data_IF_140957020603
#
_entry.id   IF_140957020603
#
_cell.length_a   1.000
_cell.length_b   1.000
_cell.length_c   1.000
_cell.angle_alpha   90.00
_cell.angle_beta   90.00
_cell.angle_gamma   90.00
#
_symmetry.space_group_name_H-M   'P 1'
#
loop_
_entity.id
_entity.type
_entity.pdbx_description
1 polymer ?
#
# COMPACT_ATOMS: atom_id res chain seq x y z
N UNK A 1 2.47 -7.91 20.31
CA UNK A 1 1.89 -7.30 18.73
C UNK A 1 2.47 -5.88 19.34
N UNK A 2 2.93 -5.08 18.49
CA UNK A 2 3.22 -3.32 18.79
C UNK A 2 3.60 -2.88 17.10
N UNK A 3 2.30 -1.38 17.11
CA UNK A 3 2.68 -1.02 16.05
C UNK A 3 3.55 0.32 15.88
N UNK A 4 4.17 0.34 15.17
CA UNK A 4 4.86 1.40 15.43
C UNK A 4 5.41 1.93 13.83
N UNK A 5 6.08 3.37 13.99
CA UNK A 5 6.37 3.80 12.58
C UNK A 5 7.68 3.20 12.53
N UNK A 6 8.07 2.85 11.00
CA UNK A 6 8.94 2.46 10.40
C UNK A 6 10.19 3.00 10.48
N UNK A 7 11.51 2.40 11.05
CA UNK A 7 12.92 2.85 11.29
C UNK A 7 13.88 2.52 10.34
N UNK A 8 14.71 3.35 10.01
CA UNK A 8 15.71 2.87 9.19
C UNK A 8 16.05 1.31 9.63
N UNK A 9 16.90 1.28 10.71
CA UNK A 9 17.30 0.02 11.42
C UNK A 9 16.22 -1.31 10.88
N UNK A 10 14.65 -0.98 10.71
CA UNK A 10 13.89 -1.97 10.32
C UNK A 10 13.60 -2.04 8.49
N UNK A 11 14.38 -1.11 8.13
CA UNK A 11 14.06 -1.44 6.55
C UNK A 11 14.60 -2.35 5.93
N UNK A 12 15.56 -3.24 6.38
CA UNK A 12 15.78 -4.69 5.55
C UNK A 12 15.29 -5.77 6.42
N UNK A 13 14.37 -5.47 6.75
CA UNK A 13 13.28 -6.65 7.48
C UNK A 13 12.05 -6.46 6.98
N UNK A 14 11.61 -5.17 6.31
CA UNK A 14 10.44 -4.59 5.46
C UNK A 14 10.65 -5.59 4.03
N UNK A 15 12.14 -5.48 3.93
CA UNK A 15 11.95 -5.58 2.38
C UNK A 15 12.07 -7.66 2.16
N UNK A 16 12.62 -8.07 3.40
CA UNK A 16 12.38 -9.22 3.33
C UNK A 16 10.92 -10.44 4.12
N UNK A 17 10.17 -9.51 4.89
CA UNK A 17 8.83 -9.48 4.89
C UNK A 17 8.48 -9.51 3.11
N UNK A 18 8.22 -8.12 2.38
CA UNK A 18 7.52 -8.52 1.15
C UNK A 18 7.78 -9.46 0.33
N UNK A 19 9.15 -9.59 0.37
CA UNK A 19 9.52 -10.75 -0.39
C UNK A 19 8.95 -12.27 0.10
N UNK A 20 8.63 -12.77 1.39
CA UNK A 20 8.06 -13.75 1.70
C UNK A 20 6.46 -13.32 1.65
N UNK A 21 5.91 -12.34 1.82
CA UNK A 21 4.69 -12.42 1.47
C UNK A 21 3.80 -12.09 0.02
N UNK A 22 4.73 -11.98 -1.15
CA UNK A 22 4.86 -11.93 -2.42
C UNK A 22 5.78 -12.62 -3.02
N UNK A 23 5.84 -14.32 -2.85
CA UNK A 23 6.62 -15.46 -2.91
C UNK A 23 6.42 -14.76 -4.91
N UNK A 24 7.51 -15.62 -5.41
CA UNK A 24 7.47 -15.20 -7.01
C UNK A 24 7.58 -14.17 -7.74
N UNK A 25 7.56 -13.07 -6.56
CA UNK A 25 8.01 -11.78 -7.19
C UNK A 25 8.61 -10.76 -6.13
N UNK A 26 9.92 -9.80 -6.94
CA UNK A 26 10.78 -8.34 -5.89
C UNK A 26 9.75 -7.40 -6.17
N UNK A 27 9.07 -7.49 -6.93
CA UNK A 27 8.41 -6.01 -7.20
C UNK A 27 8.22 -5.03 -6.26
N UNK A 28 7.41 -5.84 -5.17
CA UNK A 28 7.07 -5.23 -4.12
C UNK A 28 8.00 -4.52 -3.23
N UNK A 29 9.26 -5.69 -3.10
CA UNK A 29 10.23 -4.80 -2.33
C UNK A 29 11.25 -3.97 -2.79
N UNK A 30 11.26 -4.25 -4.07
CA UNK A 30 12.19 -3.66 -5.11
C UNK A 30 11.79 -1.93 -5.00
N UNK A 31 10.11 -2.05 -5.30
CA UNK A 31 9.51 -0.86 -5.11
C UNK A 31 9.82 -0.04 -3.75
N UNK A 32 9.87 -0.65 -2.84
CA UNK A 32 9.66 0.08 -1.20
C UNK A 32 11.10 0.65 -1.43
N UNK A 33 12.17 -0.33 -1.69
CA UNK A 33 13.61 -0.33 -1.29
C UNK A 33 13.90 1.46 -2.09
N UNK A 34 13.03 1.13 -3.61
CA UNK A 34 14.07 2.19 -4.51
C UNK A 34 13.25 3.66 -3.94
N UNK A 35 12.07 3.30 -3.32
CA UNK A 35 11.22 4.68 -2.94
C UNK A 35 12.28 5.00 -1.42
N UNK A 36 12.68 4.31 -1.20
CA UNK A 36 13.86 4.60 0.24
C UNK A 36 14.95 4.94 0.19
N UNK A 37 15.95 4.60 -1.00
CA UNK A 37 17.06 5.44 -2.06
C UNK A 37 16.68 6.24 -2.31
N UNK A 38 15.97 6.80 -3.00
CA UNK A 38 15.20 7.74 -3.82
C UNK A 38 14.94 9.62 -2.46
N UNK A 39 14.65 9.08 -1.35
CA UNK A 39 14.14 10.08 -0.19
C UNK A 39 12.76 10.15 -0.38
N UNK A 40 12.32 9.30 -1.06
CA UNK A 40 10.33 9.88 -1.40
C UNK A 40 9.95 9.88 -0.09
N UNK A 41 8.80 10.76 0.31
CA UNK A 41 8.47 11.11 1.58
C UNK A 41 7.37 9.85 1.76
N UNK A 42 7.22 8.74 2.14
CA UNK A 42 6.31 8.10 3.13
C UNK A 42 5.50 8.06 4.33
N UNK A 43 4.41 7.44 4.13
CA UNK A 43 3.91 7.49 5.89
C UNK A 43 3.92 5.93 5.82
N UNK A 44 4.57 5.34 6.47
CA UNK A 44 4.87 4.16 7.10
C UNK A 44 4.78 3.38 8.54
N UNK A 45 3.94 2.34 8.90
CA UNK A 45 4.31 1.64 10.32
C UNK A 45 4.05 -0.03 9.89
N UNK A 46 5.03 -0.34 10.83
CA UNK A 46 5.03 -1.75 11.12
C UNK A 46 4.19 -2.37 12.29
N UNK A 47 3.91 -3.90 12.26
CA UNK A 47 3.59 -4.25 13.67
C UNK A 47 5.17 -5.97 13.39
N UNK A 48 4.89 -5.49 14.99
CA UNK A 48 6.01 -5.99 15.35
C UNK A 48 5.92 -6.83 16.57
N UNK A 49 6.16 -8.55 16.52
CA UNK A 49 6.14 -9.23 17.39
C UNK A 49 7.28 -9.72 17.61
N UNK A 50 7.68 -10.02 19.17
CA UNK A 50 8.73 -11.34 19.34
C UNK A 50 10.23 -10.15 18.54
N UNK A 51 10.62 -9.19 18.42
CA UNK A 51 11.63 -8.62 17.74
C UNK A 51 11.64 -8.87 15.95
N UNK A 52 10.57 -9.10 15.52
CA UNK A 52 10.41 -9.87 13.94
C UNK A 52 9.21 -8.74 13.75
N UNK A 53 9.45 -8.28 12.22
CA UNK A 53 8.37 -7.40 11.90
C UNK A 53 7.80 -8.16 11.00
N UNK A 54 6.06 -8.49 11.64
CA UNK A 54 5.28 -9.22 10.71
C UNK A 54 4.31 -8.44 10.26
N UNK A 55 3.94 -7.15 9.72
CA UNK A 55 3.22 -6.80 8.62
C UNK A 55 4.19 -5.21 8.96
N UNK A 56 3.33 -5.03 7.67
CA UNK A 56 3.74 -3.65 7.31
C UNK A 56 2.66 -2.73 5.71
N UNK A 57 2.53 -1.71 6.11
CA UNK A 57 2.16 -0.55 5.39
C UNK A 57 2.88 0.63 5.14
N UNK A 58 2.56 1.16 3.84
CA UNK A 58 2.65 2.05 3.29
C UNK A 58 2.35 3.10 2.93
N UNK A 59 2.16 4.45 2.51
CA UNK A 59 1.38 5.14 1.60
C UNK A 59 1.83 6.73 1.47
N UNK A 60 2.42 6.58 -0.25
CA UNK A 60 2.72 7.63 -0.92
C UNK A 60 2.24 8.09 -1.40
N UNK A 61 2.07 10.01 -2.21
CA UNK A 61 1.46 10.84 -2.94
C UNK A 61 0.82 10.11 -3.65
N UNK A 62 -0.64 10.66 -3.80
CA UNK A 62 -1.58 11.01 -5.09
C UNK A 62 -1.66 11.85 -5.56
N UNK A 63 -1.62 11.82 -7.13
CA UNK A 63 -1.63 12.97 -8.17
C UNK A 63 -2.59 13.58 -8.92
N UNK A 64 -3.04 14.27 -9.01
CA UNK A 64 -3.59 15.32 -9.77
C UNK A 64 -2.96 16.41 -10.68
N UNK A 65 -2.33 16.06 -11.65
CA UNK A 65 -1.29 16.27 -12.68
C UNK A 65 0.19 16.47 -11.56
N UNK A 66 0.33 17.42 -11.08
CA UNK A 66 1.71 17.76 -10.89
C UNK A 66 1.26 18.03 -9.12
N UNK A 67 0.05 18.12 -8.60
CA UNK A 67 -0.38 18.33 -7.36
C UNK A 67 -0.77 17.58 -6.42
N UNK A 68 -0.14 17.52 -5.27
CA UNK A 68 -0.78 16.20 -4.66
C UNK A 68 -2.33 15.75 -4.03
N UNK A 69 -3.11 15.30 -4.43
CA UNK A 69 -4.87 15.08 -4.09
C UNK A 69 -4.81 14.09 -3.25
N UNK A 70 -4.30 13.08 -2.27
CA UNK A 70 -4.40 12.40 -1.70
C UNK A 70 -3.30 11.35 -1.36
N UNK A 71 -3.49 10.36 -0.63
CA UNK A 71 -2.14 9.27 -0.59
C UNK A 71 -2.92 7.93 -0.86
N UNK A 72 -2.03 7.25 -2.05
CA UNK A 72 -2.05 5.63 -2.42
C UNK A 72 -1.45 5.11 -1.02
N UNK A 73 -2.64 3.82 -0.48
CA UNK A 73 -1.95 2.83 0.11
C UNK A 73 -1.71 1.68 -0.79
N UNK A 74 -0.25 1.39 -0.76
CA UNK A 74 0.52 0.57 -1.31
C UNK A 74 1.95 0.36 -1.07
N UNK A 75 2.71 -0.68 -0.75
CA UNK A 75 1.68 -2.00 -0.45
C UNK A 75 1.70 -2.54 1.20
N UNK A 76 0.74 -3.02 1.21
CA UNK A 76 0.56 -3.83 2.73
C UNK A 76 0.81 -5.45 2.79
N UNK A 77 1.26 -5.81 3.69
CA UNK A 77 1.79 -7.28 3.82
C UNK A 77 1.95 -8.05 5.17
N UNK A 78 1.55 -8.90 5.27
CA UNK A 78 1.72 -9.74 6.41
C UNK A 78 1.99 -10.93 6.33
N UNK A 79 3.27 -11.05 7.16
CA UNK A 79 3.88 -12.28 7.11
C UNK A 79 3.17 -13.72 6.69
N UNK A 80 3.50 -14.61 5.54
CA UNK A 80 2.10 -15.83 5.81
C UNK A 80 2.19 -16.46 7.04
N UNK A 81 2.85 -16.34 8.47
CA UNK A 81 2.51 -16.88 9.48
C UNK A 81 1.56 -16.53 10.55
N UNK A 82 1.24 -15.29 9.98
CA UNK A 82 0.48 -14.05 10.86
C UNK A 82 -1.14 -13.84 9.71
N UNK A 83 -0.89 -14.43 8.56
CA UNK A 83 -2.01 -13.74 7.82
C UNK A 83 -3.72 -14.93 8.97
N UNK A 84 -4.31 -14.25 8.19
CA UNK A 84 -5.63 -14.30 8.32
C UNK A 84 -6.29 -14.62 9.70
N UNK A 85 -5.37 -13.71 10.92
CA UNK A 85 -5.64 -13.44 12.25
C UNK A 85 -5.74 -12.47 12.67
N UNK A 86 -6.30 -11.60 12.06
CA UNK A 86 -6.34 -9.88 12.18
C UNK A 86 -5.32 -8.96 12.10
N UNK A 87 -3.96 -9.44 11.93
CA UNK A 87 -2.69 -8.70 12.07
C UNK A 87 -3.18 -7.22 11.10
N UNK A 88 -3.59 -7.60 9.35
CA UNK A 88 -3.27 -6.35 8.74
C UNK A 88 -4.51 -5.52 8.62
N UNK A 89 -5.75 -6.08 8.92
CA UNK A 89 -6.98 -5.07 9.66
C UNK A 89 -6.58 -4.64 11.02
N UNK A 90 -5.89 -5.04 12.04
CA UNK A 90 -5.21 -4.26 13.27
C UNK A 90 -4.42 -3.03 12.70
N UNK A 91 -3.68 -3.52 11.61
CA UNK A 91 -2.27 -2.37 11.30
C UNK A 91 -3.35 -1.04 10.28
N UNK A 92 -4.01 -1.31 9.70
CA UNK A 92 -4.69 -0.55 8.61
C UNK A 92 -5.65 0.17 9.40
N UNK A 93 -6.54 -0.37 10.67
CA UNK A 93 -7.69 0.21 11.04
C UNK A 93 -6.79 1.25 12.28
N UNK A 94 -4.96 1.11 12.62
CA UNK A 94 -4.27 1.31 12.94
C UNK A 94 -3.94 2.72 12.23
N UNK A 95 -3.09 2.67 11.17
CA UNK A 95 -2.98 3.52 10.41
C UNK A 95 -3.75 4.85 9.95
N UNK A 96 -4.91 4.29 9.60
CA UNK A 96 -6.64 4.98 9.29
C UNK A 96 -6.94 6.59 10.36
N UNK A 97 -6.24 5.57 11.81
CA UNK A 97 -6.59 7.12 13.15
C UNK A 97 -5.11 7.82 12.96
N UNK A 98 -4.33 7.91 12.05
CA UNK A 98 -3.04 8.60 12.64
C UNK A 98 -2.70 9.62 11.25
N UNK A 99 -2.27 10.81 11.64
CA UNK A 99 -2.07 11.84 10.96
C UNK A 99 -0.54 11.79 9.79
N UNK A 100 -0.91 11.87 8.48
CA UNK A 100 -1.72 12.59 7.91
C UNK A 100 -3.27 12.11 7.44
N UNK A 101 -2.91 10.70 7.90
CA UNK A 101 -3.90 9.80 6.14
C UNK A 101 -5.08 10.20 7.33
N UNK A 102 -5.68 10.18 7.91
CA UNK A 102 -7.29 10.31 8.82
C UNK A 102 -7.89 11.06 7.77
N UNK A 103 -7.45 12.32 7.72
CA UNK A 103 -7.87 13.66 6.97
C UNK A 103 -7.79 13.95 5.58
N UNK A 104 -6.55 12.79 4.82
CA UNK A 104 -6.96 12.81 3.60
C UNK A 104 -7.34 11.77 2.49
N UNK A 105 -7.88 12.26 1.58
CA UNK A 105 -8.29 11.28 0.72
C UNK A 105 -7.48 10.13 0.27
N UNK A 106 -7.96 8.73 0.17
CA UNK A 106 -6.76 7.82 0.11
C UNK A 106 -7.74 6.69 -1.41
N UNK A 107 -6.49 6.22 -1.60
CA UNK A 107 -7.02 5.26 -2.55
C UNK A 107 -6.03 4.03 -2.54
N UNK A 108 -6.81 3.06 -2.99
CA UNK A 108 -6.39 1.51 -2.84
C UNK A 108 -6.23 0.94 -4.07
N UNK A 109 -5.79 -0.09 -4.74
CA UNK A 109 -5.63 -1.09 -5.75
C UNK A 109 -5.49 -2.22 -4.90
N UNK A 110 -6.78 -3.01 -4.33
CA UNK A 110 -6.64 -4.38 -3.45
C UNK A 110 -8.21 -4.98 -3.86
N UNK A 111 -8.17 -5.95 -3.12
CA UNK A 111 -9.52 -6.93 -2.77
C UNK A 111 -10.58 -6.26 -2.00
N UNK A 112 -11.79 -5.44 -2.83
CA UNK A 112 -12.70 -5.04 -2.18
C UNK A 112 -13.36 -5.57 -0.96
N UNK A 113 -13.42 -6.74 -1.21
CA UNK A 113 -13.89 -7.38 -0.13
C UNK A 113 -13.55 -7.27 1.71
N UNK A 114 -12.19 -6.82 1.29
CA UNK A 114 -11.58 -6.47 2.72
C UNK A 114 -11.80 -5.27 2.80
N UNK A 115 -11.00 -4.10 1.57
CA UNK A 115 -11.13 -2.79 1.90
C UNK A 115 -12.52 -2.32 2.45
N UNK A 116 -13.40 -2.43 1.68
CA UNK A 116 -14.67 -1.96 2.12
C UNK A 116 -14.94 -2.16 3.62
N UNK A 117 -14.59 -3.15 4.83
CA UNK A 117 -14.67 -3.39 5.81
C UNK A 117 -14.12 -1.69 6.31
N UNK A 118 -13.46 -1.34 5.87
CA UNK A 118 -12.67 0.10 6.54
C UNK A 118 -13.52 1.13 6.13
N UNK A 119 -14.36 1.03 5.38
CA UNK A 119 -15.22 2.48 4.57
C UNK A 119 -14.89 2.83 3.29
N UNK A 120 -13.80 1.89 2.27
CA UNK A 120 -13.60 1.97 1.13
C UNK A 120 -14.74 2.40 0.06
N UNK A 121 -14.39 2.50 -0.96
CA UNK A 121 -15.67 2.09 -1.48
C UNK A 121 -15.18 2.16 -3.20
N UNK A 122 -15.85 1.37 -4.12
CA UNK A 122 -15.38 1.51 -5.59
C UNK A 122 -14.95 2.98 -6.09
N UNK A 123 -14.09 3.28 -6.74
CA UNK A 123 -13.46 4.27 -7.69
C UNK A 123 -13.53 4.80 -8.53
N UNK A 124 -14.54 5.60 -9.47
CA UNK A 124 -14.57 5.45 -10.46
C UNK A 124 -13.88 6.72 -11.28
N UNK A 125 -13.59 7.62 -10.62
CA UNK A 125 -13.13 8.88 -10.51
C UNK A 125 -11.99 8.97 -9.37
N UNK A 126 -10.83 9.85 -9.80
CA UNK A 126 -10.32 9.38 -10.37
C UNK A 126 -10.38 8.19 -11.01
N UNK A 127 -9.26 7.81 -12.20
CA UNK A 127 -8.89 6.46 -12.85
C UNK A 127 -7.50 6.05 -12.76
N UNK A 128 -7.73 4.91 -12.52
CA UNK A 128 -6.58 4.29 -11.81
C UNK A 128 -5.87 3.43 -13.48
N UNK A 129 -4.43 4.08 -13.45
CA UNK A 129 -3.28 4.08 -14.67
C UNK A 129 -3.32 2.36 -14.99
N UNK A 130 -3.86 1.27 -13.16
CA UNK A 130 -3.19 0.20 -13.03
C UNK A 130 -4.32 -1.29 -13.05
N UNK A 131 -5.22 -0.65 -13.21
CA UNK A 131 -6.93 -1.13 -13.15
C UNK A 131 -7.71 -1.00 -14.45
N UNK A 132 -7.30 -1.44 -15.47
CA UNK A 132 -8.43 -1.16 -16.66
C UNK A 132 -10.19 -1.04 -16.90
N UNK A 133 -10.30 -2.06 -16.24
CA UNK A 133 -11.46 -2.18 -16.10
C UNK A 133 -12.19 -1.68 -14.67
N UNK A 134 -11.30 -0.94 -13.90
CA UNK A 134 -12.08 -0.20 -12.47
C UNK A 134 -12.65 -0.98 -11.51
N UNK A 135 -11.86 -2.16 -11.49
CA UNK A 135 -12.59 -3.62 -10.97
C UNK A 135 -12.26 -3.58 -9.22
N UNK A 136 -10.75 -3.04 -8.85
CA UNK A 136 -10.64 -3.31 -7.89
C UNK A 136 -9.53 -2.07 -7.45
N UNK A 137 -10.20 -0.65 -7.95
CA UNK A 137 -9.93 0.62 -7.62
C UNK A 137 -10.54 1.12 -6.63
N UNK A 138 -10.09 1.69 -5.18
CA UNK A 138 -10.95 2.07 -4.29
C UNK A 138 -10.80 3.21 -3.49
N UNK A 139 -11.63 3.97 -3.02
CA UNK A 139 -11.18 5.58 -2.25
C UNK A 139 -11.72 5.35 -0.95
N UNK A 140 -11.29 6.55 0.07
CA UNK A 140 -12.09 6.71 0.83
C UNK A 140 -11.89 8.50 0.98
N UNK A 141 -12.62 8.74 1.42
CA UNK A 141 -13.01 10.45 1.37
C UNK A 141 -12.58 11.39 0.17
N UNK A 142 -13.01 10.45 -1.01
CA UNK A 142 -12.43 10.75 -2.35
C UNK A 142 -13.88 11.90 -2.56
N UNK A 143 -13.39 13.44 -3.11
CA UNK A 143 -14.13 14.34 -3.42
C UNK A 143 -14.24 14.78 -4.33
N UNK A 144 -13.51 14.26 -5.63
CA UNK A 144 -13.27 14.34 -6.90
C UNK A 144 -14.46 14.22 -7.84
N UNK A 145 -14.51 15.56 -8.52
CA UNK A 145 -15.60 15.17 -9.44
C UNK A 145 -15.47 15.68 -11.18
N UNK A 146 -14.21 15.71 -11.30
CA UNK A 146 -14.01 15.56 -13.03
C UNK A 146 -13.01 14.39 -12.87
N UNK A 147 -13.39 13.95 -14.07
CA UNK A 147 -12.41 12.88 -14.10
C UNK A 147 -11.07 13.07 -14.80
N UNK A 148 -10.08 12.34 -14.26
CA UNK A 148 -8.67 12.41 -14.09
C UNK A 148 -7.83 11.02 -13.98
N UNK A 149 -6.45 10.56 -14.57
CA UNK A 149 -5.66 9.73 -14.60
C UNK A 149 -4.86 9.80 -13.19
N UNK A 150 -5.38 9.72 -11.98
CA UNK A 150 -4.43 9.96 -11.13
C UNK A 150 -2.73 9.14 -10.83
N UNK A 151 -2.25 10.45 -10.53
CA UNK A 151 -0.57 10.08 -10.71
C UNK A 151 -0.17 8.75 -9.35
N UNK A 152 0.74 8.26 -9.42
CA UNK A 152 1.54 7.71 -8.39
C UNK A 152 3.08 7.95 -8.49
N UNK A 153 3.87 7.81 -7.69
CA UNK A 153 5.44 8.18 -7.97
C UNK A 153 5.80 7.12 -8.93
N UNK A 154 6.78 7.99 -9.78
CA UNK A 154 7.10 7.09 -10.67
C UNK A 154 7.94 5.21 -10.56
N UNK A 155 8.01 5.38 -9.82
CA UNK A 155 8.75 3.50 -8.76
C UNK A 155 7.98 2.93 -9.29
N UNK A 156 6.05 2.90 -9.03
CA UNK A 156 4.91 2.42 -9.28
C UNK A 156 4.93 1.78 -10.55
N UNK A 157 5.41 2.72 -11.89
CA UNK A 157 5.10 2.42 -13.03
C UNK A 157 5.62 1.36 -13.64
N UNK A 158 6.99 1.16 -12.89
CA UNK A 158 8.25 0.18 -13.36
C UNK A 158 8.28 -1.13 -12.57
N UNK A 159 7.27 -1.19 -11.29
CA UNK A 159 7.16 -2.20 -10.84
C UNK A 159 6.15 -3.05 -11.40
N UNK A 160 4.81 -2.05 -11.89
CA UNK A 160 3.71 -2.95 -12.46
C UNK A 160 4.41 -3.38 -14.11
N UNK A 161 5.35 -2.93 -14.54
CA UNK A 161 5.95 -3.33 -16.20
C UNK A 161 6.56 -4.52 -15.71
N UNK A 162 7.46 -4.82 -14.53
CA UNK A 162 8.08 -5.56 -14.27
C UNK A 162 7.79 -7.28 -14.48
N UNK A 163 8.20 -8.01 -14.90
CA UNK A 163 7.85 -9.48 -15.20
C UNK A 163 7.20 -10.34 -13.17
N UNK A 164 6.18 -10.66 -13.20
CA UNK A 164 5.74 -11.10 -11.98
C UNK A 164 6.32 -12.36 -12.22
N UNK A 165 7.01 -12.93 -11.29
CA UNK A 165 7.45 -14.44 -11.16
C UNK A 165 6.25 -15.82 -11.22
N UNK A 166 6.47 -16.48 -11.78
CA UNK A 166 5.78 -17.86 -12.22
C UNK A 166 5.04 -18.17 -10.17
N UNK A 167 4.43 -17.10 -9.73
CA UNK A 167 4.48 -17.74 -8.19
C UNK A 167 2.66 -17.79 -8.29
N UNK A 168 2.15 -18.38 -7.29
CA UNK A 168 0.79 -18.75 -7.23
C UNK A 168 0.23 -17.35 -6.66
N UNK A 169 -1.14 -16.88 -7.53
CA UNK A 169 -2.12 -16.04 -7.00
C UNK A 169 -2.63 -15.74 -5.85
N UNK A 170 -1.74 -14.95 -5.40
CA UNK A 170 -2.55 -14.39 -3.71
C UNK A 170 -3.49 -14.31 -3.64
N UNK A 171 -4.57 -14.88 -2.49
CA UNK A 171 -5.98 -14.78 -2.57
C UNK A 171 -5.92 -13.93 -0.81
#
# INVERSE_FOLDING_TARGET
MKIQKLTEENRAKVYALLRRAFPGSDNEADLVQKLHEKGTPLQEWVCIQTQKVIAYIAFSSAYHGSEVCGLHLAPMAVSPEFQKQGVGSELLRFALRQEPIKSLPLFVLGAPRFYKKFGFEPCSVPICPFDKNNAHFMSIRNHATASFIVGYEPEFKTAAKAPKGQGKKRR
#
